data_IF_700942794173
#
_entry.id   IF_700942794173
#
_cell.length_a   1.000
_cell.length_b   1.000
_cell.length_c   1.000
_cell.angle_alpha   90.00
_cell.angle_beta   90.00
_cell.angle_gamma   90.00
#
_symmetry.space_group_name_H-M   'P 1'
#
loop_
_entity.id
_entity.type
_entity.pdbx_description
1 polymer ?
#
# COMPACT_ATOMS: atom_id res chain seq x y z
N UNK A 1 -7.42 -2.67 -16.02
CA UNK A 1 -5.72 -2.83 -15.56
C UNK A 1 -5.30 -3.48 -14.35
N UNK A 2 -4.55 -4.95 -14.23
CA UNK A 2 -3.89 -5.60 -13.56
C UNK A 2 -3.21 -4.86 -12.45
N UNK A 3 -3.45 -4.69 -11.17
CA UNK A 3 -2.47 -4.06 -10.03
C UNK A 3 -2.74 -5.35 -9.18
N UNK A 4 -1.09 -5.51 -9.14
CA UNK A 4 -0.59 -6.92 -8.09
C UNK A 4 -0.18 -5.99 -7.10
N UNK A 5 -0.34 -5.89 -5.67
CA UNK A 5 0.09 -5.83 -4.42
C UNK A 5 1.01 -6.59 -3.80
N UNK A 6 2.29 -6.63 -3.47
CA UNK A 6 3.31 -7.06 -2.48
C UNK A 6 2.95 -6.57 -1.01
N UNK A 7 2.83 -7.86 -0.26
CA UNK A 7 3.00 -7.45 1.58
C UNK A 7 3.83 -9.01 1.86
N UNK A 8 3.93 -9.28 3.45
CA UNK A 8 4.39 -9.73 4.01
C UNK A 8 3.23 -10.77 4.15
N UNK A 9 2.43 -10.69 5.03
CA UNK A 9 1.23 -11.38 4.92
C UNK A 9 -0.10 -10.80 5.39
N UNK A 10 -1.16 -11.17 5.27
CA UNK A 10 -2.64 -10.65 5.58
C UNK A 10 -3.04 -11.12 6.62
N UNK A 11 -2.65 -10.58 7.97
CA UNK A 11 -3.22 -11.08 9.54
C UNK A 11 -3.84 -10.11 9.98
N UNK A 12 -3.09 -8.91 10.51
CA UNK A 12 -3.70 -7.51 11.05
C UNK A 12 -2.74 -6.62 11.40
N UNK A 13 -3.08 -5.39 10.87
CA UNK A 13 -2.45 -4.04 10.82
C UNK A 13 -3.00 -3.14 9.92
N UNK A 14 -2.93 -1.58 9.77
CA UNK A 14 -2.83 -0.79 9.10
C UNK A 14 -2.38 -1.25 7.27
N UNK A 15 -1.19 -1.43 7.45
CA UNK A 15 -1.08 -2.12 5.89
C UNK A 15 -1.67 -3.05 4.80
N UNK A 16 -2.13 -4.11 6.34
CA UNK A 16 -3.38 -5.62 5.53
C UNK A 16 -4.39 -4.63 5.03
N UNK A 17 -5.28 -3.91 6.35
CA UNK A 17 -6.39 -3.51 5.83
C UNK A 17 -6.52 -2.51 4.46
N UNK A 18 -5.23 -1.45 4.66
CA UNK A 18 -5.18 -0.26 3.37
C UNK A 18 -5.28 -1.74 1.55
N UNK A 19 -4.33 -2.67 2.56
CA UNK A 19 -4.21 -3.49 0.67
C UNK A 19 -5.90 -3.92 0.96
N UNK A 20 -6.85 -4.36 1.23
CA UNK A 20 -7.69 -4.92 1.67
C UNK A 20 -8.76 -3.90 0.46
N UNK A 21 -8.66 -2.77 1.22
CA UNK A 21 -9.55 -1.69 0.60
C UNK A 21 -9.17 -1.31 -0.67
N UNK A 22 -8.05 -1.22 -1.02
CA UNK A 22 -7.54 -0.98 -2.18
C UNK A 22 -7.80 -2.19 -3.20
N UNK A 23 -7.84 -3.19 -2.88
CA UNK A 23 -8.19 -4.78 -3.44
C UNK A 23 -9.64 -4.21 -3.97
N UNK A 24 -10.22 -3.92 -2.95
CA UNK A 24 -11.90 -4.21 -3.02
C UNK A 24 -12.53 -2.98 -3.91
N UNK A 25 -11.65 -1.53 -3.94
CA UNK A 25 -11.95 -0.57 -4.33
C UNK A 25 -11.65 -0.53 -6.17
N UNK A 26 -10.47 -1.37 -6.16
CA UNK A 26 -9.95 -1.85 -7.93
C UNK A 26 -10.96 -2.92 -8.67
N UNK A 27 -11.59 -4.09 -7.75
CA UNK A 27 -12.58 -4.86 -8.16
C UNK A 27 -13.93 -4.19 -8.69
N UNK A 28 -14.19 -3.02 -7.33
CA UNK A 28 -15.31 -1.92 -7.83
C UNK A 28 -15.27 -1.23 -8.95
N UNK A 29 -14.10 -1.04 -9.40
CA UNK A 29 -13.90 -0.45 -10.55
C UNK A 29 -13.89 -1.21 -11.83
N UNK A 30 -13.86 -2.26 -11.70
CA UNK A 30 -13.82 -3.43 -12.98
C UNK A 30 -12.06 -3.92 -13.46
N UNK A 31 -11.18 -3.40 -12.53
CA UNK A 31 -9.90 -3.85 -12.84
C UNK A 31 -9.60 -5.06 -11.76
N UNK A 32 -8.72 -5.56 -11.96
CA UNK A 32 -8.02 -6.87 -11.48
C UNK A 32 -7.22 -6.51 -10.51
N UNK A 33 -7.32 -7.27 -9.27
CA UNK A 33 -6.71 -7.02 -8.12
C UNK A 33 -5.90 -8.65 -8.11
N UNK A 34 -4.09 -8.04 -7.54
CA UNK A 34 -3.78 -9.30 -7.35
C UNK A 34 -3.10 -9.03 -5.83
N UNK A 35 -2.80 -10.11 -4.85
CA UNK A 35 -2.42 -9.86 -3.80
C UNK A 35 -1.02 -11.34 -3.42
N UNK A 36 -0.16 -11.16 -3.41
CA UNK A 36 1.05 -11.79 -2.97
C UNK A 36 1.45 -11.33 -1.40
N UNK A 37 1.41 -12.58 -0.76
CA UNK A 37 1.91 -12.41 0.49
C UNK A 37 2.00 -14.13 1.11
N UNK A 38 2.44 -14.59 2.12
CA UNK A 38 2.46 -15.50 2.66
C UNK A 38 1.22 -16.20 3.00
N UNK A 39 0.08 -15.70 3.19
CA UNK A 39 -1.34 -16.20 3.69
C UNK A 39 -1.70 -14.93 4.83
N UNK A 40 -2.31 -15.56 5.62
CA UNK A 40 -3.11 -14.91 6.44
C UNK A 40 -4.35 -14.87 7.00
N UNK A 41 -5.41 -14.43 8.21
CA UNK A 41 -6.63 -14.07 8.63
C UNK A 41 -7.48 -13.73 7.12
N UNK A 42 -7.02 -12.64 6.86
CA UNK A 42 -7.51 -11.71 5.99
C UNK A 42 -8.00 -12.59 4.43
N UNK A 43 -7.17 -13.37 3.73
CA UNK A 43 -7.07 -14.14 2.56
C UNK A 43 -9.05 -14.48 2.39
N UNK A 44 -9.43 -14.89 3.28
CA UNK A 44 -10.72 -15.39 3.12
C UNK A 44 -11.16 -14.16 2.31
N UNK A 45 -11.48 -12.71 3.68
CA UNK A 45 -11.72 -11.37 3.04
C UNK A 45 -11.55 -10.58 1.96
N UNK A 46 -10.47 -10.98 1.51
CA UNK A 46 -9.92 -10.32 0.32
C UNK A 46 -10.36 -10.93 -0.82
N UNK A 47 -10.73 -12.34 -1.03
CA UNK A 47 -11.45 -13.30 -2.19
C UNK A 47 -12.86 -13.31 -2.23
N UNK A 48 -13.30 -12.40 -0.72
CA UNK A 48 -14.77 -12.34 -1.00
C UNK A 48 -15.10 -10.78 -1.94
N UNK A 49 -14.20 -10.45 -1.53
CA UNK A 49 -14.07 -8.99 -2.48
C UNK A 49 -13.73 -9.04 -4.08
N UNK A 50 -13.39 -10.29 -4.54
CA UNK A 50 -13.43 -10.67 -5.66
C UNK A 50 -11.81 -10.17 -6.53
N UNK A 51 -11.07 -10.06 -5.21
CA UNK A 51 -9.57 -10.05 -5.34
C UNK A 51 -8.88 -11.41 -5.55
N UNK A 52 -7.92 -11.62 -5.54
CA UNK A 52 -7.24 -13.00 -6.21
C UNK A 52 -5.81 -12.93 -5.30
N UNK A 53 -5.97 -14.15 -4.15
CA UNK A 53 -4.48 -14.18 -3.29
C UNK A 53 -3.64 -15.21 -3.87
N UNK A 54 -2.52 -14.71 -3.75
CA UNK A 54 -1.52 -15.68 -4.40
C UNK A 54 -0.10 -16.06 -3.12
N UNK A 55 -0.10 -17.09 -2.73
CA UNK A 55 0.11 -17.56 -1.41
C UNK A 55 1.98 -17.76 -1.72
N UNK A 56 3.14 -17.04 -1.56
CA UNK A 56 3.99 -16.93 -1.51
C UNK A 56 4.82 -16.52 0.07
N UNK A 57 6.03 -17.24 0.15
CA UNK A 57 6.73 -17.30 1.37
C UNK A 57 7.79 -15.39 0.89
N UNK A 58 7.69 -14.60 0.83
CA UNK A 58 7.83 -13.36 0.82
C UNK A 58 8.41 -12.35 2.26
N UNK A 59 7.92 -13.21 3.24
CA UNK A 59 7.62 -12.95 4.41
C UNK A 59 9.09 -12.94 5.62
N UNK A 60 9.78 -13.36 5.11
CA UNK A 60 10.88 -14.13 5.83
C UNK A 60 12.33 -13.08 5.99
N UNK A 61 12.50 -12.46 6.88
CA UNK A 61 13.87 -11.90 6.75
C UNK A 61 15.38 -12.27 7.28
N UNK A 62 15.45 -12.73 5.76
CA UNK A 62 17.01 -14.19 6.12
C UNK A 62 17.56 -14.05 4.19
N UNK A 63 18.22 -14.44 4.12
CA UNK A 63 19.39 -14.20 2.59
C UNK A 63 18.64 -15.09 1.88
N UNK A 64 17.95 -16.28 2.88
CA UNK A 64 16.91 -17.55 2.01
C UNK A 64 15.61 -16.42 1.18
N UNK A 65 15.15 -15.67 1.58
CA UNK A 65 14.80 -14.91 0.60
C UNK A 65 14.32 -14.41 -0.89
N UNK A 66 15.88 -13.87 -0.60
CA UNK A 66 16.53 -14.15 -1.97
C UNK A 66 15.87 -15.18 -3.13
N UNK A 67 15.64 -16.27 -2.55
CA UNK A 67 15.46 -17.72 -3.25
C UNK A 67 14.38 -17.24 -4.57
N UNK A 68 13.82 -16.33 -3.79
CA UNK A 68 11.64 -15.96 -3.91
C UNK A 68 12.41 -15.32 -5.18
N UNK A 69 13.13 -14.58 -5.78
CA UNK A 69 13.61 -13.58 -6.27
C UNK A 69 13.10 -14.14 -7.79
N UNK A 70 13.44 -15.49 -8.51
CA UNK A 70 13.28 -16.19 -9.36
C UNK A 70 11.65 -16.65 -9.59
N UNK A 71 11.58 -17.15 -8.58
CA UNK A 71 9.83 -17.31 -8.53
C UNK A 71 9.00 -16.22 -8.78
N UNK A 72 9.00 -15.12 -8.08
CA UNK A 72 8.68 -14.09 -7.78
C UNK A 72 8.49 -13.33 -9.82
N UNK A 73 9.99 -13.20 -10.09
CA UNK A 73 10.13 -13.00 -12.00
C UNK A 73 9.06 -13.43 -12.40
N UNK A 74 8.94 -15.12 -12.93
CA UNK A 74 8.29 -15.60 -13.50
C UNK A 74 6.83 -15.76 -12.96
N UNK A 75 5.89 -15.13 -11.83
CA UNK A 75 4.90 -14.81 -11.46
C UNK A 75 4.77 -13.79 -12.00
N UNK A 76 5.45 -12.75 -12.43
CA UNK A 76 5.34 -11.10 -12.78
C UNK A 76 4.81 -11.23 -14.43
N UNK A 77 6.03 -11.93 -14.96
CA UNK A 77 5.82 -12.92 -16.48
C UNK A 77 4.57 -13.82 -16.60
N UNK A 78 4.06 -14.14 -16.40
CA UNK A 78 2.83 -14.93 -16.17
C UNK A 78 1.87 -14.60 -16.26
N UNK A 79 1.59 -13.31 -15.14
CA UNK A 79 0.70 -12.78 -14.53
C UNK A 79 0.84 -11.41 -15.25
N UNK A 80 1.28 -11.01 -16.19
CA UNK A 80 2.04 -9.80 -16.64
C UNK A 80 0.57 -8.18 -16.09
N UNK A 81 1.38 -8.01 -14.85
CA UNK A 81 0.42 -6.82 -13.79
C UNK A 81 0.60 -5.83 -15.03
N UNK A 82 -0.01 -4.82 -15.03
CA UNK A 82 0.77 -3.68 -15.22
C UNK A 82 1.09 -2.60 -14.26
N UNK A 83 0.88 -2.77 -12.83
CA UNK A 83 1.19 -2.35 -12.29
C UNK A 83 1.77 -3.31 -10.50
N UNK A 84 3.11 -3.18 -10.24
CA UNK A 84 3.54 -3.50 -9.44
C UNK A 84 3.86 -2.85 -7.87
N UNK A 85 2.73 -3.35 -6.89
CA UNK A 85 2.89 -2.17 -6.06
C UNK A 85 3.34 -2.26 -4.88
N UNK A 86 4.29 -2.38 -4.02
CA UNK A 86 5.56 -2.60 -2.92
C UNK A 86 4.63 -1.87 -1.45
N UNK A 87 4.16 -2.50 -0.46
CA UNK A 87 3.51 -2.49 0.50
C UNK A 87 4.45 -2.47 2.03
N UNK A 88 5.90 -3.10 1.72
CA UNK A 88 6.55 -3.54 2.90
C UNK A 88 7.80 -3.91 2.37
N UNK A 89 8.96 -3.83 3.20
CA UNK A 89 10.80 -4.02 2.90
C UNK A 89 10.66 -5.46 2.48
N UNK A 90 10.88 -5.98 3.02
CA UNK A 90 10.72 -7.46 2.88
C UNK A 90 10.51 -7.94 1.07
N UNK A 91 9.21 -8.12 0.98
CA UNK A 91 8.59 -8.39 -0.56
C UNK A 91 9.15 -7.09 -1.09
N UNK A 92 9.26 -6.51 -0.68
CA UNK A 92 9.93 -5.00 -1.85
C UNK A 92 10.92 -5.14 -1.84
N UNK A 93 12.36 -5.94 -1.29
CA UNK A 93 13.33 -6.60 -2.19
C UNK A 93 13.03 -7.33 -2.86
N UNK A 94 12.38 -8.38 -2.62
CA UNK A 94 12.32 -9.89 -3.74
C UNK A 94 11.78 -8.94 -5.00
N UNK A 95 10.78 -8.47 -4.67
CA UNK A 95 9.40 -7.67 -5.76
C UNK A 95 10.81 -6.67 -7.01
N UNK A 96 11.19 -5.87 -6.12
CA UNK A 96 12.17 -4.81 -6.83
C UNK A 96 13.58 -5.76 -7.68
N UNK A 97 14.51 -6.34 -7.02
CA UNK A 97 15.51 -7.27 -7.26
C UNK A 97 14.54 -8.68 -8.84
N UNK A 98 13.69 -9.43 -8.80
CA UNK A 98 12.37 -9.56 -9.55
C UNK A 98 12.44 -8.66 -11.22
N UNK A 99 12.03 -7.66 -10.61
CA UNK A 99 11.50 -6.45 -11.39
C UNK A 99 12.90 -5.50 -12.12
N UNK A 100 13.87 -5.64 -11.44
CA UNK A 100 15.01 -4.92 -12.06
C UNK A 100 15.72 -6.15 -13.44
N UNK A 101 15.26 -7.24 -13.15
CA UNK A 101 15.77 -8.18 -14.14
C UNK A 101 14.79 -8.62 -15.18
N UNK A 102 13.95 -7.87 -15.21
CA UNK A 102 13.10 -8.22 -16.20
C UNK A 102 13.12 -6.90 -17.83
N UNK A 103 12.23 -6.92 -18.72
CA UNK A 103 12.99 -6.18 -19.94
C UNK A 103 11.84 -5.12 -19.27
N UNK A 104 12.80 -4.03 -19.63
CA UNK A 104 12.23 -2.42 -19.46
C UNK A 104 10.66 -2.24 -20.38
N UNK A 105 10.82 -2.83 -21.66
CA UNK A 105 9.83 -2.79 -22.16
C UNK A 105 8.56 -3.63 -21.70
N UNK A 106 8.65 -4.67 -21.04
CA UNK A 106 7.53 -5.37 -20.26
C UNK A 106 7.39 -5.72 -19.01
N UNK A 107 8.03 -4.96 -18.36
CA UNK A 107 7.91 -5.18 -17.03
C UNK A 107 6.88 -3.84 -16.56
N UNK A 108 5.86 -4.48 -15.48
CA UNK A 108 5.18 -3.24 -14.63
C UNK A 108 5.58 -2.11 -14.22
N UNK A 109 5.04 -1.15 -14.17
CA UNK A 109 4.68 0.18 -13.92
C UNK A 109 5.35 -0.16 -11.80
N UNK A 110 7.07 0.25 -11.33
CA UNK A 110 6.64 -0.41 -10.10
C UNK A 110 6.50 1.39 -9.29
N UNK A 111 5.55 0.96 -7.96
CA UNK A 111 4.82 1.96 -6.71
C UNK A 111 4.95 1.39 -5.42
N UNK A 112 5.84 2.33 -4.41
CA UNK A 112 5.76 1.92 -3.29
C UNK A 112 4.75 3.01 -2.49
N UNK A 113 4.62 2.52 -1.35
CA UNK A 113 3.85 3.49 -0.40
C UNK A 113 4.57 3.19 1.03
N UNK A 114 4.82 4.36 1.38
CA UNK A 114 5.59 4.30 2.65
C UNK A 114 4.49 4.59 3.91
N UNK A 115 4.58 3.61 4.56
CA UNK A 115 3.28 4.04 5.66
C UNK A 115 3.96 4.51 6.82
N UNK A 116 5.28 4.74 7.38
CA UNK A 116 5.98 5.36 8.71
C UNK A 116 7.21 5.54 8.47
N UNK A 117 7.44 5.90 9.79
CA UNK A 117 8.96 6.34 9.36
C UNK A 117 9.64 5.04 9.84
N UNK A 118 11.05 4.57 8.98
CA UNK A 118 11.81 3.33 9.18
C UNK A 118 12.97 4.02 9.56
N UNK A 119 13.22 3.17 10.15
CA UNK A 119 15.09 2.94 10.22
C UNK A 119 16.07 3.42 9.11
N UNK A 120 16.76 4.68 8.95
CA UNK A 120 17.20 5.23 7.84
C UNK A 120 18.58 4.36 7.60
N UNK A 121 18.49 3.59 6.27
CA UNK A 121 19.36 2.21 6.06
C UNK A 121 19.12 1.94 4.71
N UNK A 122 20.31 1.00 4.59
CA UNK A 122 19.92 0.56 2.45
C UNK A 122 19.33 -0.17 2.57
N UNK A 123 18.40 -0.81 3.94
CA UNK A 123 17.43 -1.99 3.40
C UNK A 123 16.16 -1.04 3.53
N UNK A 124 16.18 -0.42 4.12
CA UNK A 124 14.70 0.50 3.97
C UNK A 124 14.51 1.53 2.87
N UNK A 125 15.84 1.75 2.08
CA UNK A 125 15.84 2.36 1.36
C UNK A 125 14.72 1.71 -0.47
N UNK A 126 14.81 0.42 -0.32
CA UNK A 126 13.40 -0.20 -1.39
C UNK A 126 12.19 0.68 -1.49
N UNK A 127 11.56 1.42 -0.28
CA UNK A 127 10.83 1.34 -0.36
C UNK A 127 10.38 3.13 -0.54
N UNK A 128 11.70 3.61 -1.57
CA UNK A 128 11.88 4.68 -2.18
C UNK A 128 12.05 4.64 -3.56
N UNK A 129 12.19 3.39 -4.44
CA UNK A 129 12.74 3.03 -5.44
C UNK A 129 11.96 3.00 -6.18
N UNK A 130 10.82 3.04 -6.29
CA UNK A 130 9.11 2.90 -7.46
C UNK A 130 9.56 4.40 -8.27
N UNK A 131 9.16 3.97 -9.00
CA UNK A 131 8.64 4.84 -10.29
C UNK A 131 7.86 5.86 -9.96
N UNK A 132 6.71 5.84 -8.95
CA UNK A 132 6.01 6.39 -8.28
C UNK A 132 6.04 6.11 -6.91
N UNK A 133 6.25 6.98 -5.80
CA UNK A 133 6.43 6.60 -4.62
C UNK A 133 5.00 7.39 -3.49
N UNK A 134 4.40 6.35 -2.93
CA UNK A 134 2.95 7.15 -1.97
C UNK A 134 3.92 7.75 -0.43
N UNK A 135 3.34 8.85 -0.29
CA UNK A 135 3.84 9.00 1.27
C UNK A 135 2.34 8.93 1.61
N UNK A 136 1.77 8.39 2.75
CA UNK A 136 0.76 8.57 3.45
C UNK A 136 0.48 9.90 4.10
N UNK A 137 0.91 10.66 4.12
CA UNK A 137 1.32 12.07 4.86
C UNK A 137 2.25 12.85 4.48
N UNK A 138 2.13 14.36 4.56
CA UNK A 138 3.14 15.06 4.65
C UNK A 138 4.69 15.37 5.14
N UNK A 139 4.14 14.73 6.42
CA UNK A 139 5.01 14.32 7.17
C UNK A 139 6.00 13.01 7.03
N UNK A 140 5.39 12.34 6.17
CA UNK A 140 6.05 10.89 5.82
C UNK A 140 6.90 11.45 3.76
N UNK A 141 6.12 12.56 3.56
CA UNK A 141 6.97 13.15 2.46
C UNK A 141 8.50 13.80 2.81
N UNK A 142 7.95 14.71 3.88
CA UNK A 142 9.66 14.94 4.16
C UNK A 142 10.51 14.54 4.42
N UNK A 143 9.93 13.38 5.45
CA UNK A 143 10.79 12.31 6.13
C UNK A 143 11.71 11.51 4.50
N UNK A 144 10.95 11.28 3.88
CA UNK A 144 11.40 10.68 2.79
C UNK A 144 12.74 11.89 1.95
N UNK A 145 12.41 12.63 1.42
CA UNK A 145 12.83 13.90 0.50
C UNK A 145 14.38 13.97 1.72
N UNK A 146 14.20 14.28 3.25
CA UNK A 146 15.24 14.91 3.96
C UNK A 146 16.38 13.53 3.82
N UNK A 147 15.41 12.21 4.50
CA UNK A 147 16.49 11.37 4.91
C UNK A 147 17.01 10.28 3.20
N UNK A 148 16.52 10.22 2.65
CA UNK A 148 16.21 10.14 0.83
C UNK A 148 16.63 10.62 -0.09
N UNK A 149 17.79 11.66 -0.15
CA UNK A 149 17.85 12.24 -0.89
C UNK A 149 17.82 12.17 -2.18
N UNK A 150 18.40 11.12 -2.26
CA UNK A 150 18.54 10.44 -3.54
C UNK A 150 16.58 9.66 -4.31
N UNK A 151 16.08 10.38 -3.78
CA UNK A 151 14.77 10.43 -4.16
C UNK A 151 13.89 11.38 -4.81
N UNK A 152 13.82 11.34 -6.18
CA UNK A 152 13.25 12.61 -6.84
C UNK A 152 11.92 13.25 -6.15
N UNK A 153 11.70 14.16 -5.93
CA UNK A 153 10.73 14.67 -5.46
C UNK A 153 9.24 14.45 -6.24
N UNK A 154 9.38 14.73 -7.21
CA UNK A 154 8.28 14.59 -8.42
C UNK A 154 7.55 13.10 -8.70
N UNK A 155 8.73 12.43 -8.19
CA UNK A 155 8.15 10.67 -7.86
C UNK A 155 7.23 10.63 -6.94
N UNK A 156 7.31 11.62 -5.60
CA UNK A 156 6.91 11.48 -4.24
C UNK A 156 4.93 12.18 -4.70
N UNK A 157 4.07 11.23 -4.60
CA UNK A 157 2.68 11.86 -4.06
C UNK A 157 2.30 11.53 -2.95
N UNK A 158 1.55 12.70 -2.19
CA UNK A 158 0.84 12.43 -0.77
C UNK A 158 -0.71 12.18 -1.33
N UNK A 159 -1.13 10.87 -0.51
CA UNK A 159 -2.15 10.53 -0.37
C UNK A 159 -2.34 10.12 1.09
N UNK A 160 -3.46 11.03 2.10
CA UNK A 160 -3.76 10.39 3.13
C UNK A 160 -4.65 9.09 2.85
N UNK A 161 -4.68 8.22 4.32
CA UNK A 161 -5.63 7.23 4.04
C UNK A 161 -6.75 7.76 4.80
N UNK A 162 -7.70 7.14 3.64
CA UNK A 162 -9.37 7.32 4.44
C UNK A 162 -9.58 6.35 4.86
N UNK A 163 -10.54 6.33 5.57
CA UNK A 163 -12.05 5.24 6.19
C UNK A 163 -13.24 4.97 5.46
N UNK A 164 -13.87 3.93 5.32
CA UNK A 164 -15.32 4.30 4.72
C UNK A 164 -16.15 4.75 5.23
N UNK A 165 -16.81 5.70 5.13
CA UNK A 165 -17.42 6.28 6.19
C UNK A 165 -18.86 5.58 6.72
N UNK A 166 -19.21 3.97 5.89
CA UNK A 166 -20.45 3.18 6.31
C UNK A 166 -19.97 2.67 7.53
N UNK A 167 -18.70 2.73 7.69
CA UNK A 167 -18.02 1.64 8.31
C UNK A 167 -17.71 2.48 10.48
N UNK A 168 -18.08 3.55 9.94
CA UNK A 168 -18.01 4.84 10.83
C UNK A 168 -19.16 5.91 10.98
N UNK A 169 -20.61 5.33 11.56
CA UNK A 169 -21.35 5.96 11.23
C UNK A 169 -21.54 7.25 12.00
N UNK A 170 -22.33 8.63 12.35
CA UNK A 170 -21.87 9.74 13.14
C UNK A 170 -22.61 9.89 13.59
N UNK A 171 -23.97 9.09 14.08
CA UNK A 171 -24.79 8.95 15.23
C UNK A 171 -23.80 7.59 16.14
N UNK A 172 -23.05 6.90 16.09
CA UNK A 172 -22.47 6.30 17.06
C UNK A 172 -22.27 6.90 18.50
N UNK A 173 -23.17 6.29 19.21
CA UNK A 173 -23.18 6.93 20.79
C UNK A 173 -22.33 5.62 21.18
N UNK A 174 -21.02 5.57 22.01
CA UNK A 174 -20.39 4.88 22.95
C UNK A 174 -21.02 4.55 23.73
N UNK A 175 -20.86 3.28 24.40
CA UNK A 175 -21.20 2.08 25.40
C UNK A 175 -21.51 3.64 26.98
N UNK A 176 -21.75 3.49 27.67
CA UNK A 176 -21.58 4.61 28.89
C UNK A 176 -20.34 4.75 29.71
N UNK A 177 -20.05 2.70 29.80
CA UNK A 177 -18.65 2.35 30.45
C UNK A 177 -17.60 2.91 29.29
N UNK A 178 -17.06 3.38 28.30
CA UNK A 178 -16.06 4.02 27.38
C UNK A 178 -16.24 5.41 27.76
N UNK A 179 -17.74 5.98 27.95
CA UNK A 179 -17.37 7.53 28.22
C UNK A 179 -17.03 7.96 29.50
N UNK A 180 -17.02 6.84 30.74
CA UNK A 180 -16.35 7.70 31.61
C UNK A 180 -14.83 6.97 32.01
N UNK A 181 -14.47 6.23 31.08
CA UNK A 181 -12.64 5.88 30.66
C UNK A 181 -12.55 7.01 30.50
N UNK A 182 -13.31 7.68 29.84
CA UNK A 182 -12.17 9.14 28.71
C UNK A 182 -12.67 10.57 29.33
N UNK A 183 -14.01 10.57 30.42
CA UNK A 183 -13.63 12.02 30.88
C UNK A 183 -12.53 12.24 31.72
N UNK A 184 -11.83 11.68 31.79
CA UNK A 184 -10.26 12.30 32.40
C UNK A 184 -9.34 12.61 31.64
N UNK A 185 -9.08 12.61 30.49
CA UNK A 185 -7.90 13.73 29.38
C UNK A 185 -8.86 14.12 27.93
N UNK A 186 -8.13 15.45 27.93
CA UNK A 186 -8.36 16.58 26.93
C UNK A 186 -9.63 16.16 25.54
N UNK A 187 -10.51 16.16 25.38
CA UNK A 187 -11.37 15.68 24.18
C UNK A 187 -10.92 17.20 22.90
N UNK A 188 -10.06 18.14 23.18
CA UNK A 188 -9.50 19.06 22.10
C UNK A 188 -9.30 18.43 21.39
N UNK A 189 -8.09 17.66 20.99
CA UNK A 189 -7.67 16.85 20.26
C UNK A 189 -8.30 16.09 18.82
N UNK A 190 -9.70 15.33 19.26
CA UNK A 190 -11.03 14.73 18.30
C UNK A 190 -11.64 15.76 17.62
N UNK A 191 -11.76 16.60 17.93
CA UNK A 191 -12.77 17.74 17.53
C UNK A 191 -11.69 18.19 16.19
N UNK A 192 -10.49 18.57 16.54
CA UNK A 192 -9.67 19.21 15.19
C UNK A 192 -8.82 17.98 13.89
N UNK A 193 -9.21 16.57 14.69
CA UNK A 193 -9.02 15.80 13.66
C UNK A 193 -10.09 14.98 12.74
N UNK A 194 -11.01 14.64 13.35
CA UNK A 194 -12.28 14.28 12.90
C UNK A 194 -12.77 15.21 12.36
N UNK A 195 -13.08 16.57 12.72
CA UNK A 195 -14.31 18.05 12.10
C UNK A 195 -13.45 18.51 11.18
N UNK A 196 -12.48 18.17 10.04
CA UNK A 196 -11.89 18.57 9.23
C UNK A 196 -12.84 18.14 7.61
N UNK A 197 -13.97 19.14 7.65
CA UNK A 197 -15.15 18.40 6.62
C UNK A 197 -14.61 18.49 5.07
N UNK A 198 -13.43 17.95 5.09
CA UNK A 198 -13.16 17.73 3.74
C UNK A 198 -13.78 16.37 2.89
N UNK A 199 -14.25 16.28 1.75
CA UNK A 199 -15.12 15.48 0.99
C UNK A 199 -14.52 14.25 1.05
N UNK A 200 -15.02 13.36 1.35
CA UNK A 200 -14.04 12.42 1.98
C UNK A 200 -14.03 11.60 0.31
N UNK A 201 -12.86 11.76 -0.47
CA UNK A 201 -12.44 11.03 -1.71
C UNK A 201 -11.64 10.18 -1.21
N UNK A 202 -13.16 8.91 -1.30
CA UNK A 202 -12.40 7.60 -0.70
C UNK A 202 -10.62 7.45 -1.27
N UNK A 203 -9.77 7.17 -0.27
CA UNK A 203 -8.54 6.73 -0.21
C UNK A 203 -8.30 5.67 -1.60
N UNK A 204 -9.61 4.93 -2.02
CA UNK A 204 -8.99 4.09 -3.58
C UNK A 204 -9.35 5.00 -4.63
N UNK A 205 -10.01 6.02 -4.54
CA UNK A 205 -10.11 6.73 -5.54
C UNK A 205 -8.39 7.77 -5.97
N UNK A 206 -8.19 8.31 -5.08
CA UNK A 206 -6.61 8.99 -5.05
C UNK A 206 -6.01 8.14 -5.78
N UNK A 207 -5.76 6.85 -5.07
CA UNK A 207 -4.95 5.78 -5.58
C UNK A 207 -4.98 5.25 -6.52
N UNK A 208 -6.02 4.86 -7.18
CA UNK A 208 -6.32 4.71 -8.44
C UNK A 208 -6.09 5.82 -9.50
N UNK A 209 -6.32 6.73 -9.27
CA UNK A 209 -6.09 8.27 -10.07
C UNK A 209 -3.97 8.18 -9.90
N UNK A 210 -3.35 7.95 -8.97
CA UNK A 210 -2.10 8.23 -8.67
C UNK A 210 -1.59 7.13 -9.76
N UNK A 211 -2.33 5.77 -9.41
CA UNK A 211 -1.87 4.55 -10.28
C UNK A 211 -2.07 4.57 -12.05
N UNK A 212 -2.99 5.39 -12.04
CA UNK A 212 -3.55 5.81 -13.62
C UNK A 212 -2.64 6.46 -13.90
N UNK A 213 -2.00 7.65 -13.44
CA UNK A 213 -1.14 8.36 -13.73
C UNK A 213 0.22 7.83 -13.97
N UNK A 214 1.02 6.90 -12.97
CA UNK A 214 1.97 5.68 -13.48
C UNK A 214 2.05 5.31 -14.18
N UNK A 215 0.96 4.65 -14.77
CA UNK A 215 0.47 3.93 -16.43
C UNK A 215 0.49 5.32 -17.90
N UNK A 216 -0.10 6.44 -17.35
CA UNK A 216 -0.14 7.35 -18.65
C UNK A 216 1.10 8.13 -19.30
N UNK A 217 2.01 8.16 -18.20
CA UNK A 217 2.94 9.50 -18.27
C UNK A 217 4.30 8.93 -19.39
N UNK A 218 3.91 7.66 -20.03
CA UNK A 218 4.77 7.54 -21.19
C UNK A 218 4.11 7.57 -22.67
N UNK A 219 3.00 8.13 -22.68
CA UNK A 219 2.72 8.99 -24.05
C UNK A 219 2.75 9.66 -24.72
N UNK A 220 3.81 10.84 -23.93
CA UNK A 220 4.95 11.90 -24.68
C UNK A 220 6.26 11.66 -25.00
#
# INVERSE_FOLDING_TARGET
MKVMQVLPELNSGGVERGTLEVADFLVKQGHEALVVSNGGRLVAKLEESGARHIAMPVHRKSLGSLFQVRPFRKLLEQEKPDILHIRSRVPGWIAYLAWRKMDKATRPRLVSTVHGFYSVNRYSAVMTKGERVIAVSESIREYITTKYPATVQEKISVIHRGVEPSQFPRDFQPEPSWLEIWRGEQWEWWDSVIMRQDPCITTGQILLNCLCAAVENEAT
#
